data_IF_775757114911
#
_entry.id   IF_775757114911
#
_cell.length_a   1.000
_cell.length_b   1.000
_cell.length_c   1.000
_cell.angle_alpha   90.00
_cell.angle_beta   90.00
_cell.angle_gamma   90.00
#
_symmetry.space_group_name_H-M   'P 1'
#
loop_
_entity.id
_entity.type
_entity.pdbx_description
1 polymer ?
#
# COMPACT_ATOMS: atom_id res chain seq x y z
N UNK A 1 26.49 28.48 0.96
CA UNK A 1 26.47 29.24 1.94
C UNK A 1 25.30 29.31 2.97
N UNK A 2 24.48 27.91 3.16
CA UNK A 2 23.35 27.85 3.84
C UNK A 2 23.35 26.28 4.71
N UNK A 3 24.73 25.67 4.72
CA UNK A 3 24.59 24.37 6.02
C UNK A 3 25.33 24.98 7.16
N UNK A 4 25.61 26.14 7.14
CA UNK A 4 27.09 26.15 8.17
C UNK A 4 26.24 26.98 9.44
N UNK A 5 25.19 27.30 9.66
CA UNK A 5 24.45 27.97 11.08
C UNK A 5 23.28 27.23 11.73
N UNK A 6 23.12 26.00 11.49
CA UNK A 6 22.34 25.27 12.32
C UNK A 6 23.27 25.07 13.11
N UNK A 7 24.55 24.32 13.38
CA UNK A 7 25.68 24.01 14.29
C UNK A 7 26.01 25.06 15.06
N UNK A 8 25.67 26.01 15.56
CA UNK A 8 25.85 27.27 15.97
C UNK A 8 25.12 27.49 17.55
N UNK A 9 23.36 26.73 17.42
CA UNK A 9 23.09 27.03 18.54
C UNK A 9 23.06 26.09 19.58
N UNK A 10 23.77 24.72 19.82
CA UNK A 10 23.71 23.88 20.79
C UNK A 10 24.54 24.05 21.38
N UNK A 11 25.38 24.77 21.76
CA UNK A 11 26.66 25.49 22.37
C UNK A 11 26.48 26.51 23.60
N UNK A 12 25.53 27.20 23.62
CA UNK A 12 25.10 28.32 24.78
C UNK A 12 24.22 27.37 25.78
N UNK A 13 24.21 26.94 26.83
CA UNK A 13 23.43 26.94 27.59
C UNK A 13 22.55 27.90 28.32
N UNK A 14 21.60 28.52 27.98
CA UNK A 14 20.84 29.50 28.76
C UNK A 14 19.60 29.50 28.65
N UNK A 15 19.09 28.42 29.67
CA UNK A 15 17.29 29.07 30.20
C UNK A 15 17.58 28.96 31.09
N UNK A 16 16.76 30.30 31.52
CA UNK A 16 17.09 30.63 32.87
C UNK A 16 15.26 31.19 32.93
N UNK A 17 14.47 30.86 33.70
CA UNK A 17 13.67 31.29 33.99
C UNK A 17 11.95 30.10 33.99
N UNK A 18 11.45 29.44 35.05
CA UNK A 18 10.52 29.46 35.60
C UNK A 18 10.55 28.01 36.34
N UNK A 19 10.30 28.98 37.90
CA UNK A 19 10.25 27.99 39.09
C UNK A 19 8.70 28.46 39.25
N UNK A 20 7.93 27.37 40.08
CA UNK A 20 7.02 27.81 41.20
C UNK A 20 5.41 27.93 40.75
N UNK A 21 4.97 26.64 40.41
CA UNK A 21 3.34 26.16 40.88
C UNK A 21 3.58 24.67 40.98
N UNK A 22 4.03 24.01 42.07
CA UNK A 22 3.58 23.30 43.25
C UNK A 22 1.97 22.35 42.74
N UNK A 23 2.67 20.94 42.43
CA UNK A 23 2.38 19.62 42.73
C UNK A 23 1.26 19.47 43.97
N UNK A 24 0.05 20.44 44.18
CA UNK A 24 -0.56 19.92 45.47
C UNK A 24 -2.40 20.36 45.16
N UNK A 25 -2.69 19.68 43.82
CA UNK A 25 -3.99 19.73 43.71
C UNK A 25 -3.96 18.12 42.39
N UNK A 26 -3.74 17.56 42.72
CA UNK A 26 -3.47 16.19 42.24
C UNK A 26 -3.91 15.18 42.97
N UNK A 27 -3.26 15.57 43.75
CA UNK A 27 -3.19 14.49 45.43
C UNK A 27 -4.76 14.31 46.66
N UNK A 28 -5.46 15.41 45.84
CA UNK A 28 -6.17 16.22 47.13
C UNK A 28 -7.86 15.32 46.66
N UNK A 29 -7.94 15.65 45.03
CA UNK A 29 -8.64 14.83 44.46
C UNK A 29 -9.11 13.45 44.62
N UNK A 30 -8.16 12.64 44.73
CA UNK A 30 -7.89 11.54 45.32
C UNK A 30 -8.24 10.95 46.50
N UNK A 31 -8.15 11.69 47.24
CA UNK A 31 -8.52 11.02 48.90
C UNK A 31 -9.91 11.13 49.10
N UNK A 32 -11.03 12.09 48.59
CA UNK A 32 -12.51 13.00 48.52
C UNK A 32 -12.91 11.75 47.79
N UNK A 33 -12.32 11.00 47.34
CA UNK A 33 -13.22 10.04 46.36
C UNK A 33 -12.77 8.53 47.23
N UNK A 34 -12.40 8.28 48.05
CA UNK A 34 -11.86 6.94 49.08
C UNK A 34 -13.00 7.04 50.36
N UNK A 35 -13.61 7.76 50.62
CA UNK A 35 -13.73 8.12 51.42
C UNK A 35 -15.21 8.33 51.95
N UNK A 36 -16.79 7.68 51.36
CA UNK A 36 -17.82 7.44 50.91
C UNK A 36 -17.88 6.07 50.88
N UNK A 37 -17.38 4.50 50.65
CA UNK A 37 -18.22 3.25 51.21
C UNK A 37 -17.67 2.86 52.63
N UNK A 38 -17.96 3.80 53.50
CA UNK A 38 -18.29 3.66 55.13
C UNK A 38 -19.41 2.65 55.84
N UNK A 39 -19.24 1.26 55.64
CA UNK A 39 -19.87 0.63 56.50
C UNK A 39 -21.76 0.91 56.77
N UNK A 40 -22.44 -0.45 55.81
CA UNK A 40 -23.89 -0.32 56.33
C UNK A 40 -23.58 -1.58 57.19
N UNK A 41 -23.40 -1.77 58.28
CA UNK A 41 -23.62 -3.50 59.08
C UNK A 41 -25.43 -3.50 59.46
N UNK A 42 -26.34 -3.76 58.82
CA UNK A 42 -27.30 -3.94 59.26
C UNK A 42 -28.14 -4.50 58.14
N UNK A 43 -28.61 -5.75 57.84
CA UNK A 43 -29.39 -6.38 57.45
C UNK A 43 -28.66 -7.73 56.56
N UNK A 44 -28.86 -8.51 58.03
CA UNK A 44 -29.03 -10.21 56.90
C UNK A 44 -30.64 -10.54 56.44
N UNK A 45 -29.97 -10.79 54.77
CA UNK A 45 -31.10 -11.16 54.15
C UNK A 45 -30.77 -10.83 52.54
N UNK A 46 -30.50 -11.27 52.00
CA UNK A 46 -30.83 -11.13 50.57
C UNK A 46 -29.89 -11.47 49.39
N UNK A 47 -29.42 -12.75 48.93
CA UNK A 47 -28.78 -12.81 47.84
C UNK A 47 -29.29 -12.46 46.12
N UNK A 48 -28.62 -11.71 45.24
CA UNK A 48 -28.10 -12.80 44.47
C UNK A 48 -27.12 -11.69 43.06
N UNK A 49 -26.17 -12.49 42.84
CA UNK A 49 -25.81 -12.31 41.53
C UNK A 49 -24.50 -11.26 41.30
N UNK A 50 -23.04 -12.07 40.71
CA UNK A 50 -22.20 -11.31 40.70
C UNK A 50 -22.15 -10.26 39.72
N UNK A 51 -21.22 -8.88 40.48
CA UNK A 51 -20.98 -7.89 39.75
C UNK A 51 -20.15 -7.91 38.67
N UNK A 52 -20.61 -8.39 37.47
CA UNK A 52 -19.90 -8.59 35.64
C UNK A 52 -19.65 -7.13 35.50
N UNK A 53 -19.21 -6.49 36.59
CA UNK A 53 -19.55 -4.74 35.65
C UNK A 53 -18.25 -3.68 36.17
N UNK A 54 -16.84 -4.45 35.97
CA UNK A 54 -16.37 -3.37 35.74
C UNK A 54 -14.90 -4.11 34.40
N UNK A 55 -15.62 -3.97 33.72
CA UNK A 55 -15.02 -4.59 31.80
C UNK A 55 -15.28 -3.49 30.83
N UNK A 56 -15.03 -1.81 32.10
CA UNK A 56 -14.67 -0.53 30.96
C UNK A 56 -13.39 -0.51 30.27
N UNK A 57 -12.97 -1.01 29.44
CA UNK A 57 -11.70 -0.46 28.59
C UNK A 57 -12.40 0.22 27.35
N UNK A 58 -11.28 0.94 27.07
CA UNK A 58 -11.98 2.15 26.44
C UNK A 58 -11.90 1.55 24.85
N UNK A 59 -13.00 0.90 23.99
CA UNK A 59 -13.41 0.36 23.16
C UNK A 59 -13.24 1.05 22.15
N UNK A 60 -13.52 2.77 22.50
CA UNK A 60 -13.77 3.71 21.42
C UNK A 60 -12.75 4.23 20.59
N UNK A 61 -11.13 3.77 21.05
CA UNK A 61 -10.36 4.17 20.47
C UNK A 61 -9.86 3.06 18.95
N UNK A 62 -10.18 2.01 19.66
CA UNK A 62 -9.66 0.95 18.74
C UNK A 62 -10.29 0.98 17.40
N UNK A 63 -11.61 1.03 17.40
CA UNK A 63 -12.89 1.41 16.53
C UNK A 63 -12.36 2.20 15.42
N UNK A 64 -12.27 3.44 15.32
CA UNK A 64 -12.01 4.53 14.32
C UNK A 64 -10.70 4.29 13.76
N UNK A 65 -9.51 4.27 14.61
CA UNK A 65 -8.44 3.94 14.04
C UNK A 65 -8.18 2.62 13.36
N UNK A 66 -8.77 1.72 13.46
CA UNK A 66 -8.81 0.51 12.92
C UNK A 66 -9.78 0.68 11.12
N UNK A 67 -10.72 1.28 11.43
CA UNK A 67 -11.68 1.09 10.46
C UNK A 67 -11.01 2.57 9.46
N UNK A 68 -10.37 3.62 9.96
CA UNK A 68 -9.21 4.72 9.33
C UNK A 68 -8.08 3.91 8.37
N UNK A 69 -7.77 3.17 8.82
CA UNK A 69 -6.61 2.00 8.48
C UNK A 69 -6.98 1.10 7.14
N UNK A 70 -8.19 0.47 7.44
CA UNK A 70 -8.38 -0.17 6.44
C UNK A 70 -9.03 0.67 5.45
N UNK A 71 -9.58 1.58 5.88
CA UNK A 71 -10.33 2.97 4.11
C UNK A 71 -8.75 3.18 3.61
N UNK A 72 -7.21 3.84 4.07
CA UNK A 72 -6.40 3.94 3.89
C UNK A 72 -5.61 2.85 2.94
N UNK A 73 -6.31 1.53 2.91
CA UNK A 73 -5.48 0.50 2.69
C UNK A 73 -5.86 0.06 1.30
N UNK A 74 -7.12 0.03 1.12
CA UNK A 74 -8.35 0.42 0.22
C UNK A 74 -8.16 1.09 -0.72
N UNK A 75 -7.84 2.16 -0.44
CA UNK A 75 -7.18 3.09 -1.34
C UNK A 75 -6.33 3.19 -1.93
N UNK A 76 -5.00 2.86 -1.41
CA UNK A 76 -4.03 2.72 -1.64
C UNK A 76 -3.53 1.44 -2.63
N UNK A 77 -4.57 -0.05 -2.70
CA UNK A 77 -4.16 -0.48 -3.16
C UNK A 77 -5.37 -0.07 -4.46
N UNK A 78 -6.37 0.40 -4.82
CA UNK A 78 -7.25 0.75 -5.35
C UNK A 78 -6.10 2.06 -6.70
N UNK A 79 -5.58 3.09 -5.32
CA UNK A 79 -4.73 4.01 -6.54
C UNK A 79 -3.41 3.09 -6.88
N UNK A 80 -2.56 2.35 -7.11
CA UNK A 80 -1.58 0.96 -7.25
C UNK A 80 -2.35 0.48 -7.88
N UNK A 81 -3.72 0.03 -7.91
CA UNK A 81 -3.92 -1.33 -9.06
C UNK A 81 -3.91 -0.48 -10.40
N UNK A 82 -4.89 1.21 -10.11
CA UNK A 82 -6.13 1.50 -11.50
C UNK A 82 -4.62 2.41 -12.03
N UNK A 83 -3.29 2.61 -11.35
CA UNK A 83 -2.20 3.39 -12.23
C UNK A 83 -1.12 2.33 -13.09
N UNK A 84 -0.95 1.22 -12.30
CA UNK A 84 -1.17 -0.30 -12.74
C UNK A 84 -1.62 -0.42 -14.41
N UNK A 85 -3.00 -0.66 -13.97
CA UNK A 85 -3.70 -1.05 -15.26
C UNK A 85 -4.42 -0.09 -16.11
N UNK A 86 -3.96 1.26 -15.84
CA UNK A 86 -3.42 2.47 -16.68
C UNK A 86 -2.78 2.16 -17.69
N UNK A 87 -1.24 1.97 -17.11
CA UNK A 87 -0.14 1.87 -17.87
C UNK A 87 -0.15 0.46 -18.63
N UNK A 88 -0.38 -0.48 -18.37
CA UNK A 88 -0.73 -1.69 -19.19
C UNK A 88 -1.50 -1.78 -20.34
N UNK A 89 -2.91 -0.92 -20.26
CA UNK A 89 -3.63 -0.13 -21.29
C UNK A 89 -3.44 0.31 -22.09
N UNK A 90 -2.24 1.29 -21.96
CA UNK A 90 -1.80 2.00 -22.55
C UNK A 90 -0.90 1.41 -23.46
N UNK A 91 -0.01 0.61 -23.28
CA UNK A 91 0.87 -0.33 -23.56
C UNK A 91 0.20 -1.13 -24.92
N UNK A 92 -1.22 -1.56 -24.36
CA UNK A 92 -1.74 -2.58 -25.14
C UNK A 92 -2.36 -1.84 -26.54
N UNK A 93 -3.38 -0.97 -26.14
CA UNK A 93 -3.97 0.09 -27.09
C UNK A 93 -3.57 0.92 -27.69
N UNK A 94 -2.75 2.02 -27.27
CA UNK A 94 -1.47 2.90 -27.51
C UNK A 94 -0.63 2.30 -28.11
N UNK A 95 0.77 1.73 -27.29
CA UNK A 95 2.21 1.85 -27.52
C UNK A 95 2.08 0.49 -29.13
N UNK A 96 1.46 -0.56 -28.38
CA UNK A 96 1.23 -1.27 -29.36
C UNK A 96 1.19 -1.54 -31.47
N UNK A 97 0.12 -0.95 -31.38
CA UNK A 97 -0.46 -0.62 -32.46
C UNK A 97 0.90 0.78 -33.83
N UNK A 98 1.10 1.68 -32.48
CA UNK A 98 2.10 3.03 -33.02
C UNK A 98 3.39 1.84 -33.42
N UNK A 99 4.04 1.00 -32.27
CA UNK A 99 4.83 0.20 -32.97
C UNK A 99 5.41 -1.06 -34.43
N UNK A 100 4.00 -1.80 -34.19
CA UNK A 100 3.61 -1.99 -35.64
C UNK A 100 3.76 -1.34 -36.93
N UNK A 101 3.47 -0.42 -36.45
CA UNK A 101 3.58 1.12 -37.98
C UNK A 101 5.16 1.39 -38.23
N UNK A 102 6.21 1.24 -37.27
CA UNK A 102 7.78 2.21 -37.19
C UNK A 102 8.67 0.50 -37.76
N UNK A 103 9.47 1.12 -38.61
CA UNK A 103 10.72 0.03 -38.44
C UNK A 103 11.17 -0.39 -37.41
N UNK A 104 11.42 -1.88 -37.23
CA UNK A 104 11.76 -2.69 -36.79
C UNK A 104 12.91 -1.87 -36.06
N UNK A 105 13.89 -1.36 -36.39
CA UNK A 105 14.73 -0.62 -35.59
C UNK A 105 14.42 0.61 -34.78
N UNK A 106 13.23 1.25 -34.95
CA UNK A 106 13.30 2.29 -34.44
C UNK A 106 11.86 2.05 -33.16
N UNK A 107 11.05 1.04 -33.52
CA UNK A 107 10.77 0.45 -32.41
C UNK A 107 11.69 -0.41 -31.46
N UNK A 108 12.63 -1.26 -31.77
CA UNK A 108 13.32 -1.64 -30.67
C UNK A 108 13.87 -0.68 -30.32
N UNK A 109 14.45 0.24 -30.75
CA UNK A 109 15.13 1.00 -30.18
C UNK A 109 14.57 1.80 -28.98
N UNK A 110 13.28 2.22 -29.59
CA UNK A 110 11.82 3.21 -28.59
C UNK A 110 11.42 2.12 -27.45
N UNK A 111 11.48 0.83 -27.36
CA UNK A 111 11.31 -0.37 -26.60
C UNK A 111 12.32 -0.57 -25.61
N UNK A 112 13.25 -0.53 -26.06
CA UNK A 112 14.81 -0.75 -24.92
C UNK A 112 14.84 0.63 -23.89
N UNK A 113 14.78 1.76 -24.66
CA UNK A 113 15.08 2.99 -23.51
C UNK A 113 13.80 3.23 -22.81
N UNK A 114 12.70 2.73 -23.15
CA UNK A 114 11.52 2.69 -22.18
C UNK A 114 11.54 1.79 -21.13
N UNK A 115 11.87 0.49 -21.29
CA UNK A 115 11.42 -0.91 -21.03
C UNK A 115 11.94 -0.70 -19.39
N UNK A 116 13.06 -0.33 -18.94
CA UNK A 116 14.03 -0.64 -17.69
C UNK A 116 12.85 0.61 -16.90
N UNK A 117 12.93 2.05 -17.32
CA UNK A 117 11.90 2.65 -15.86
C UNK A 117 10.54 2.21 -16.30
N UNK A 118 10.16 1.72 -17.30
CA UNK A 118 8.58 1.36 -17.08
C UNK A 118 8.16 -0.05 -16.27
N UNK A 119 9.44 -1.11 -16.47
CA UNK A 119 9.23 -2.33 -15.53
C UNK A 119 9.33 -2.09 -14.37
N UNK A 120 10.09 -1.36 -13.50
CA UNK A 120 10.74 -0.69 -12.25
C UNK A 120 9.32 -0.05 -11.83
N UNK A 121 8.59 1.22 -12.33
CA UNK A 121 7.29 1.20 -11.80
C UNK A 121 5.97 0.60 -11.98
N UNK A 122 6.02 -0.57 -12.76
CA UNK A 122 5.09 -1.49 -12.94
C UNK A 122 5.36 -2.87 -11.62
N UNK A 123 6.73 -3.02 -11.33
CA UNK A 123 6.49 -4.14 -10.27
C UNK A 123 6.52 -3.26 -8.92
N UNK A 124 6.65 -1.89 -8.80
CA UNK A 124 6.54 -1.48 -7.36
C UNK A 124 4.75 -1.37 -7.08
N UNK A 125 4.31 -0.74 -8.26
CA UNK A 125 2.73 -0.86 -8.25
C UNK A 125 2.05 -2.09 -7.31
N UNK A 126 2.73 -2.94 -8.30
CA UNK A 126 2.55 -4.51 -8.32
C UNK A 126 2.25 -4.69 -6.89
N UNK A 127 3.51 -4.49 -6.11
CA UNK A 127 4.11 -5.11 -4.92
C UNK A 127 2.96 -4.24 -3.54
N UNK A 128 2.70 -3.07 -3.90
CA UNK A 128 2.38 -2.06 -3.35
C UNK A 128 0.95 -2.62 -3.14
N UNK A 129 0.10 -2.60 -4.81
CA UNK A 129 -1.36 -2.34 -4.33
C UNK A 129 -1.83 -4.06 -4.43
N UNK A 130 -0.82 -5.21 -4.38
CA UNK A 130 -1.19 -6.73 -3.62
C UNK A 130 -1.00 -6.48 -2.21
N UNK A 131 0.03 -5.99 -1.76
CA UNK A 131 0.79 -5.77 -0.02
C UNK A 131 -0.50 -5.25 0.07
N UNK A 132 -0.95 -3.98 -0.01
CA UNK A 132 -2.24 -2.82 0.34
C UNK A 132 -3.78 -3.69 0.26
N UNK A 133 -3.75 -4.24 -0.92
CA UNK A 133 -5.16 -5.34 -0.69
C UNK A 133 -5.30 -6.81 0.14
N UNK A 134 -3.92 -6.98 0.60
CA UNK A 134 -3.88 -8.20 2.03
C UNK A 134 -4.06 -7.71 2.59
N UNK A 135 -3.09 -6.31 3.16
CA UNK A 135 -3.53 -5.71 4.54
C UNK A 135 -4.75 -5.61 4.36
N UNK A 136 -5.63 -5.19 3.64
CA UNK A 136 -6.78 -4.45 3.83
C UNK A 136 -7.64 -5.92 3.99
N UNK A 137 -7.73 -6.91 3.25
CA UNK A 137 -8.54 -7.87 4.12
C UNK A 137 -8.31 -8.55 5.29
N UNK A 138 -7.15 -8.70 5.77
CA UNK A 138 -6.39 -8.67 7.07
C UNK A 138 -7.27 -7.85 7.94
N UNK A 139 -7.54 -6.84 7.39
CA UNK A 139 -8.13 -5.89 8.64
C UNK A 139 -9.74 -5.57 8.37
N UNK A 140 -10.63 -6.78 7.60
CA UNK A 140 -11.91 -6.96 7.74
C UNK A 140 -12.45 -6.30 6.63
N UNK A 141 -11.72 -6.42 5.62
CA UNK A 141 -12.72 -5.67 4.24
C UNK A 141 -12.90 -6.90 3.44
N UNK A 142 -12.85 -8.16 3.46
CA UNK A 142 -12.98 -9.17 3.57
C UNK A 142 -12.50 -10.10 2.27
N UNK A 143 -13.05 -11.41 1.76
CA UNK A 143 -12.24 -12.09 0.88
C UNK A 143 -11.82 -11.65 -0.27
N UNK A 144 -12.35 -10.72 -0.80
CA UNK A 144 -12.60 -9.92 -1.85
C UNK A 144 -11.33 -9.02 -2.49
N UNK A 145 -10.75 -8.58 -1.14
CA UNK A 145 -9.32 -8.27 -1.64
C UNK A 145 -8.47 -8.78 -1.71
N UNK A 146 -8.41 -10.45 -0.76
CA UNK A 146 -7.46 -11.53 -0.75
C UNK A 146 -7.51 -11.53 -2.37
N UNK A 147 -8.63 -12.10 -3.43
CA UNK A 147 -8.74 -12.40 -4.26
C UNK A 147 -7.89 -11.30 -5.32
N UNK A 148 -8.89 -9.90 -5.55
CA UNK A 148 -8.58 -8.82 -5.66
C UNK A 148 -6.78 -8.67 -5.88
N UNK A 149 -6.19 -8.68 -4.70
CA UNK A 149 -4.63 -8.64 -4.36
C UNK A 149 -3.78 -9.96 -4.93
N UNK A 150 -4.26 -11.09 -5.16
CA UNK A 150 -3.48 -11.89 -5.52
C UNK A 150 -3.93 -11.67 -7.07
N UNK A 151 -4.44 -11.50 -7.94
CA UNK A 151 -4.68 -11.13 -9.10
C UNK A 151 -3.72 -10.69 -9.90
N UNK A 152 -3.51 -9.32 -8.79
CA UNK A 152 -2.88 -8.42 -9.28
C UNK A 152 -1.18 -8.62 -9.15
N UNK A 153 -0.90 -9.58 -8.17
CA UNK A 153 0.12 -10.05 -7.82
C UNK A 153 0.34 -11.02 -8.85
N UNK A 154 -0.27 -12.03 -9.26
CA UNK A 154 -0.09 -13.01 -10.21
C UNK A 154 0.63 -12.37 -11.66
N UNK A 155 0.82 -11.14 -11.89
CA UNK A 155 1.21 -10.57 -12.44
C UNK A 155 2.81 -10.40 -12.21
N UNK A 156 3.14 -10.53 -11.84
CA UNK A 156 4.77 -10.94 -10.93
C UNK A 156 5.32 -12.24 -11.79
N UNK A 157 4.87 -12.94 -11.07
CA UNK A 157 5.62 -14.33 -11.25
C UNK A 157 4.80 -14.75 -12.80
N UNK A 158 4.21 -14.35 -13.39
CA UNK A 158 3.36 -14.43 -15.00
C UNK A 158 4.94 -13.58 -15.90
N UNK A 159 5.57 -12.69 -15.27
CA UNK A 159 6.55 -11.47 -16.08
C UNK A 159 7.67 -12.17 -15.59
N UNK A 160 8.02 -12.91 -14.75
CA UNK A 160 9.15 -13.87 -14.31
C UNK A 160 9.86 -15.12 -15.35
N UNK A 161 8.41 -15.65 -15.28
CA UNK A 161 8.78 -16.93 -16.05
C UNK A 161 8.26 -17.06 -17.54
N UNK A 162 7.20 -16.66 -17.82
CA UNK A 162 6.55 -16.49 -19.67
C UNK A 162 7.04 -14.59 -19.65
N UNK A 163 7.52 -14.15 -19.46
CA UNK A 163 7.80 -12.34 -20.55
C UNK A 163 9.45 -12.42 -20.61
N UNK A 164 9.79 -12.83 -19.30
CA UNK A 164 11.36 -12.85 -18.98
C UNK A 164 12.13 -13.30 -20.52
N UNK A 165 11.93 -14.37 -20.50
CA UNK A 165 12.87 -14.97 -22.13
C UNK A 165 12.51 -14.33 -23.14
N UNK A 166 11.65 -13.69 -23.48
CA UNK A 166 11.26 -12.62 -24.58
C UNK A 166 12.15 -11.38 -23.91
N UNK A 167 11.97 -10.87 -23.03
CA UNK A 167 12.91 -9.73 -22.63
C UNK A 167 14.23 -9.51 -22.72
N UNK A 168 15.03 -10.82 -22.60
CA UNK A 168 16.02 -10.97 -22.56
C UNK A 168 16.59 -11.31 -24.22
N UNK A 169 15.96 -11.53 -24.91
CA UNK A 169 16.14 -11.90 -26.02
C UNK A 169 15.91 -10.37 -27.10
N UNK A 170 15.14 -9.82 -26.48
CA UNK A 170 15.18 -8.10 -27.01
C UNK A 170 16.21 -7.45 -26.64
N UNK A 171 16.64 -8.11 -25.36
CA UNK A 171 17.63 -6.59 -24.60
C UNK A 171 19.40 -6.98 -24.93
N UNK A 172 19.35 -8.05 -25.59
CA UNK A 172 20.99 -8.89 -26.59
C UNK A 172 21.30 -7.93 -27.82
N UNK A 173 22.19 -7.57 -27.05
CA UNK A 173 23.01 -7.03 -28.30
C UNK A 173 23.63 -7.65 -29.44
N UNK A 174 23.22 -8.93 -29.63
CA UNK A 174 23.79 -9.60 -30.64
C UNK A 174 22.50 -9.64 -31.62
N UNK A 175 21.18 -9.27 -31.21
CA UNK A 175 20.01 -9.12 -31.71
C UNK A 175 20.27 -8.08 -33.00
N UNK A 176 19.86 -8.33 -33.87
CA UNK A 176 20.07 -7.63 -35.08
C UNK A 176 18.80 -6.63 -35.46
N UNK A 177 18.50 -5.40 -35.04
CA UNK A 177 17.87 -4.63 -35.07
C UNK A 177 16.42 -4.51 -36.35
N UNK A 178 17.29 -5.24 -37.35
CA UNK A 178 16.61 -4.90 -38.92
C UNK A 178 15.85 -6.42 -39.18
N UNK A 179 16.06 -7.58 -38.19
CA UNK A 179 15.83 -8.75 -38.44
C UNK A 179 13.96 -9.15 -38.29
N UNK A 180 14.15 -10.30 -38.83
CA UNK A 180 12.84 -10.81 -38.90
C UNK A 180 12.07 -11.47 -37.64
N UNK A 181 13.49 -11.61 -36.63
CA UNK A 181 13.26 -12.34 -35.32
C UNK A 181 13.32 -11.12 -34.30
N UNK A 182 13.51 -9.63 -34.43
CA UNK A 182 13.33 -8.56 -33.74
C UNK A 182 12.31 -8.09 -33.63
N UNK A 183 11.39 -8.44 -34.88
CA UNK A 183 9.87 -7.73 -35.22
C UNK A 183 8.70 -8.70 -34.62
N UNK A 184 9.46 -10.41 -34.45
CA UNK A 184 8.77 -11.56 -34.25
C UNK A 184 8.67 -11.48 -33.04
N UNK A 185 9.42 -10.83 -31.81
CA UNK A 185 10.19 -10.68 -30.48
C UNK A 185 9.29 -9.65 -29.86
N UNK A 186 9.49 -8.62 -30.58
CA UNK A 186 8.94 -7.24 -30.02
C UNK A 186 6.95 -7.93 -30.46
N UNK A 187 6.42 -8.52 -31.83
CA UNK A 187 5.11 -8.60 -31.38
C UNK A 187 4.56 -9.24 -30.34
N UNK A 188 5.52 -10.54 -30.11
CA UNK A 188 5.17 -11.45 -29.31
C UNK A 188 5.48 -10.76 -27.54
N UNK A 189 6.51 -10.08 -27.45
CA UNK A 189 6.09 -9.48 -25.89
C UNK A 189 4.53 -8.97 -25.88
N UNK A 190 4.10 -8.24 -27.00
CA UNK A 190 2.98 -6.87 -26.96
C UNK A 190 1.92 -7.84 -26.42
N UNK A 191 1.51 -8.81 -27.31
CA UNK A 191 0.99 -10.30 -27.45
C UNK A 191 0.78 -10.95 -26.14
N UNK A 192 1.94 -11.34 -24.91
CA UNK A 192 2.14 -11.62 -23.87
C UNK A 192 1.98 -10.12 -22.87
N UNK A 193 1.90 -9.30 -22.94
CA UNK A 193 1.55 -7.71 -21.82
C UNK A 193 0.19 -7.73 -21.91
N UNK A 194 -0.78 -8.09 -23.00
CA UNK A 194 -2.02 -8.19 -23.06
C UNK A 194 -3.01 -9.10 -21.86
N UNK A 195 -2.22 -10.21 -20.98
CA UNK A 195 -2.25 -10.97 -20.02
C UNK A 195 -2.40 -9.87 -19.04
N UNK A 196 -1.54 -9.41 -19.41
CA UNK A 196 -1.27 -8.28 -18.20
C UNK A 196 -2.25 -7.10 -17.95
N UNK A 197 -2.91 -6.54 -18.81
CA UNK A 197 -3.58 -5.59 -19.06
C UNK A 197 -5.20 -6.33 -18.28
N UNK A 198 -5.61 -7.44 -18.98
CA UNK A 198 -6.53 -7.97 -18.74
C UNK A 198 -6.73 -8.58 -17.07
N UNK A 199 -5.84 -8.89 -16.64
CA UNK A 199 -5.84 -9.59 -15.06
C UNK A 199 -5.76 -8.02 -14.29
N UNK A 200 -4.93 -7.03 -14.55
CA UNK A 200 -4.43 -5.68 -13.62
C UNK A 200 -5.98 -4.96 -13.58
N UNK A 201 -7.13 -4.85 -15.06
CA UNK A 201 -7.91 -4.36 -14.76
C UNK A 201 -8.81 -4.83 -14.39
N UNK A 202 -9.11 -6.16 -14.27
CA UNK A 202 -9.99 -6.96 -13.65
C UNK A 202 -9.42 -7.27 -12.14
N UNK A 203 -8.20 -6.75 -11.41
CA UNK A 203 -7.97 -6.62 -10.23
C UNK A 203 -8.88 -5.60 -9.91
N UNK A 204 -8.04 -4.51 -10.74
CA UNK A 204 -8.39 -2.83 -10.28
C UNK A 204 -10.62 -2.92 -10.41
N UNK A 205 -10.78 -3.45 -11.25
CA UNK A 205 -12.63 -3.43 -11.18
C UNK A 205 -13.01 -4.03 -9.84
N UNK A 206 -12.78 -5.26 -9.83
CA UNK A 206 -12.97 -5.74 -8.47
C UNK A 206 -12.46 -4.87 -7.60
N UNK A 207 -11.87 -4.15 -7.32
CA UNK A 207 -10.85 -3.60 -5.58
C UNK A 207 -12.19 -2.27 -5.96
N UNK A 208 -12.72 -1.67 -6.70
CA UNK A 208 -13.50 -0.59 -7.39
C UNK A 208 -14.84 -0.94 -6.59
N UNK A 209 -15.33 -2.14 -7.22
CA UNK A 209 -16.20 -2.44 -6.90
C UNK A 209 -16.37 -3.59 -5.33
N UNK A 210 -15.51 -3.29 -4.89
CA UNK A 210 -15.61 -3.98 -3.38
C UNK A 210 -15.56 -3.12 -2.46
N UNK A 211 -15.66 -1.70 -2.72
CA UNK A 211 -14.96 0.24 -2.02
C UNK A 211 -16.44 0.44 -2.28
#
# INVERSE_FOLDING_TARGET
MHALQIKAKLATGQFAGAQLATSATSKRRRKDALSTCGDDKRSQHFIPYGCRRCRSWPFWRHGLFAGAALFALQIVAILAAGLFAGAALFVSVVQRPVMERLPTNQALSYWRTNFDAARLMQIALALIGSAAAALAAAAGGGRVWWFAGGLLATVIPYTAVVIFPTIRRLNDDKLDPTSKEAKALLRRWYELHAFRTVVSVSAFGVMVAAR
#
